data_IF_150279449019
#
_entry.id   IF_150279449019
#
_cell.length_a   1.000
_cell.length_b   1.000
_cell.length_c   1.000
_cell.angle_alpha   90.00
_cell.angle_beta   90.00
_cell.angle_gamma   90.00
#
_symmetry.space_group_name_H-M   'P 1'
#
loop_
_entity.id
_entity.type
_entity.pdbx_description
1 polymer ?
#
# COMPACT_ATOMS: atom_id res chain seq x y z
N UNK A 1 -1.55 40.52 -10.96
CA UNK A 1 -2.25 40.36 -9.70
C UNK A 1 -3.28 39.06 -9.73
N UNK A 2 -3.38 38.83 -11.07
CA UNK A 2 -4.64 37.78 -11.54
C UNK A 2 -4.39 35.86 -11.23
N UNK A 3 -2.96 36.24 -10.97
CA UNK A 3 -2.62 34.10 -11.25
C UNK A 3 -2.35 33.56 -9.65
N UNK A 4 -2.08 34.61 -8.66
CA UNK A 4 -2.08 34.33 -7.15
C UNK A 4 -3.52 33.55 -6.34
N UNK A 5 -4.79 34.38 -6.73
CA UNK A 5 -5.62 34.02 -6.45
C UNK A 5 -6.61 32.82 -6.43
N UNK A 6 -5.51 32.30 -7.89
CA UNK A 6 -6.25 30.72 -8.33
C UNK A 6 -5.51 29.69 -8.12
N UNK A 7 -4.93 29.92 -6.85
CA UNK A 7 -3.97 28.98 -5.82
C UNK A 7 -5.05 28.85 -4.88
N UNK A 8 -5.91 30.43 -4.03
CA UNK A 8 -6.61 29.63 -3.34
C UNK A 8 -7.61 29.13 -3.68
N UNK A 9 -7.99 28.06 -4.76
CA UNK A 9 -8.65 26.68 -4.51
C UNK A 9 -9.00 26.38 -3.33
N UNK A 10 -10.09 26.43 -2.38
CA UNK A 10 -10.44 25.70 -0.96
C UNK A 10 -9.59 23.94 -1.15
N UNK A 11 -10.16 23.75 -2.55
CA UNK A 11 -9.93 22.19 -2.91
C UNK A 11 -8.36 21.59 -2.97
N UNK A 12 -7.53 22.86 -3.47
CA UNK A 12 -6.17 22.38 -3.51
C UNK A 12 -5.57 22.85 -2.39
N UNK A 13 -5.92 23.96 -0.97
CA UNK A 13 -5.59 23.97 0.26
C UNK A 13 -6.06 22.49 0.52
N UNK A 14 -7.08 21.90 0.72
CA UNK A 14 -6.96 20.90 1.61
C UNK A 14 -6.15 19.62 0.87
N UNK A 15 -5.65 19.49 -0.36
CA UNK A 15 -4.88 18.14 -0.90
C UNK A 15 -3.54 18.73 -0.25
N UNK A 16 -3.25 20.06 -0.54
CA UNK A 16 -2.04 20.33 -0.02
C UNK A 16 -2.18 20.35 1.48
N UNK A 17 -2.82 20.33 2.30
CA UNK A 17 -2.68 20.37 4.12
C UNK A 17 -2.18 18.86 4.11
N UNK A 18 -3.27 18.02 3.35
CA UNK A 18 -2.98 16.67 3.62
C UNK A 18 -2.07 15.57 2.97
N UNK A 19 -1.78 16.34 2.18
CA UNK A 19 0.24 15.97 2.15
C UNK A 19 1.16 16.35 3.10
N UNK A 20 1.62 17.41 3.15
CA UNK A 20 1.78 18.43 4.43
C UNK A 20 2.06 17.40 5.95
N UNK A 21 0.63 17.06 6.16
CA UNK A 21 0.52 16.81 7.85
C UNK A 21 1.09 15.39 7.35
N UNK A 22 0.69 14.40 6.45
CA UNK A 22 1.04 13.00 5.71
C UNK A 22 2.82 13.14 6.18
N UNK A 23 3.45 14.31 5.63
CA UNK A 23 4.79 14.03 5.38
C UNK A 23 5.15 14.42 6.61
N UNK A 24 4.61 15.19 7.73
CA UNK A 24 5.31 15.64 8.97
C UNK A 24 5.43 14.25 9.95
N UNK A 25 4.00 13.60 9.63
CA UNK A 25 3.59 12.27 10.73
C UNK A 25 4.62 11.37 10.54
N UNK A 26 5.06 11.17 9.12
CA UNK A 26 6.06 10.23 8.40
C UNK A 26 7.30 10.81 9.07
N UNK A 27 7.66 11.59 8.29
CA UNK A 27 9.25 12.69 9.25
C UNK A 27 9.08 12.39 10.88
N UNK A 28 8.22 12.52 11.63
CA UNK A 28 7.69 12.77 12.83
C UNK A 28 8.31 11.02 13.82
N UNK A 29 7.45 10.09 12.74
CA UNK A 29 7.22 8.86 13.10
C UNK A 29 9.07 8.32 12.91
N UNK A 30 9.70 8.54 11.94
CA UNK A 30 10.96 7.93 11.04
C UNK A 30 12.37 8.44 12.06
N UNK A 31 11.84 9.61 12.98
CA UNK A 31 12.88 9.95 13.78
C UNK A 31 13.64 8.94 14.78
N UNK A 32 13.27 7.96 15.83
CA UNK A 32 13.78 7.09 16.52
C UNK A 32 14.24 5.57 15.86
N UNK A 33 13.81 5.93 14.78
CA UNK A 33 14.26 4.32 14.11
C UNK A 33 15.86 3.66 14.03
N UNK A 34 15.98 2.90 14.37
CA UNK A 34 17.86 2.52 14.80
C UNK A 34 18.37 1.51 13.79
N UNK A 35 17.28 0.81 13.71
CA UNK A 35 17.50 -0.57 12.20
C UNK A 35 16.24 -1.43 11.90
N UNK A 36 16.67 -1.94 10.69
CA UNK A 36 15.72 -2.93 9.94
C UNK A 36 14.66 -3.15 10.40
N UNK A 37 14.66 -4.20 11.84
CA UNK A 37 13.79 -4.51 12.79
C UNK A 37 12.86 -3.59 13.35
N UNK A 38 13.63 -2.53 13.96
CA UNK A 38 12.54 -1.41 14.64
C UNK A 38 11.82 -0.68 13.31
N UNK A 39 12.24 -0.48 11.69
CA UNK A 39 11.30 0.07 11.00
C UNK A 39 10.47 -0.82 10.59
N UNK A 40 10.93 -2.69 10.43
CA UNK A 40 9.73 -3.35 9.75
C UNK A 40 8.75 -3.51 10.77
N UNK A 41 9.08 -3.89 12.30
CA UNK A 41 8.09 -4.58 12.97
C UNK A 41 7.96 -3.56 14.37
N UNK A 42 7.99 -2.50 14.19
CA UNK A 42 8.12 -1.30 15.29
C UNK A 42 8.24 -1.91 17.04
N UNK A 43 8.86 -3.41 16.80
CA UNK A 43 9.06 -3.98 18.46
C UNK A 43 7.98 -4.47 18.56
N UNK A 44 7.11 -4.64 17.67
CA UNK A 44 5.48 -5.13 18.55
C UNK A 44 4.73 -4.54 19.04
N UNK A 45 4.60 -3.05 19.00
CA UNK A 45 4.34 -2.15 20.15
C UNK A 45 2.93 -2.25 19.50
N UNK A 46 2.36 -2.42 18.50
CA UNK A 46 0.73 -1.73 18.14
C UNK A 46 0.18 -2.43 18.27
N UNK A 47 -1.09 -2.29 19.01
CA UNK A 47 -2.14 -3.28 18.86
C UNK A 47 -2.96 -3.84 17.97
N UNK A 48 -3.80 -4.93 17.98
CA UNK A 48 -4.07 -5.88 16.71
C UNK A 48 -4.92 -5.04 16.31
N UNK A 49 -5.82 -4.33 16.52
CA UNK A 49 -6.84 -3.46 16.25
C UNK A 49 -6.38 -2.37 14.68
N UNK A 50 -5.08 -1.70 15.77
CA UNK A 50 -4.20 -0.14 14.35
C UNK A 50 -3.51 -1.98 13.29
N UNK A 51 -3.17 -2.54 14.13
CA UNK A 51 -2.29 -3.88 12.79
C UNK A 51 -3.84 -4.31 11.69
N UNK A 52 -4.97 -4.32 12.16
CA UNK A 52 -6.15 -4.44 11.13
C UNK A 52 -6.15 -3.42 10.15
N UNK A 53 -6.07 -2.30 10.68
CA UNK A 53 -6.57 -0.89 10.06
C UNK A 53 -5.41 -0.88 9.16
N UNK A 54 -4.30 -0.83 9.20
CA UNK A 54 -2.99 -0.60 8.48
C UNK A 54 -3.12 -1.62 7.10
N UNK A 55 -3.77 -3.07 7.89
CA UNK A 55 -3.34 -4.16 6.96
C UNK A 55 -4.78 -3.87 5.53
N UNK A 56 -5.90 -3.18 6.47
CA UNK A 56 -6.74 -2.46 5.27
C UNK A 56 -6.51 -1.35 4.33
N UNK A 57 -6.21 -0.32 5.36
CA UNK A 57 -5.66 0.91 4.61
C UNK A 57 -4.69 0.34 3.04
N UNK A 58 -3.59 -0.60 3.71
CA UNK A 58 -2.74 -0.63 2.64
C UNK A 58 -3.38 -1.73 1.06
N UNK A 59 -4.97 -1.75 1.39
CA UNK A 59 -5.28 -2.69 -0.28
C UNK A 59 -5.62 -1.73 -0.51
N UNK A 60 -6.36 -0.63 -0.20
CA UNK A 60 -7.24 0.42 -0.52
C UNK A 60 -6.22 1.77 -1.03
N UNK A 61 -6.05 1.78 -2.74
CA UNK A 61 -5.15 2.82 -3.03
C UNK A 61 -5.96 3.33 -4.57
N UNK A 62 -4.93 4.26 -4.82
CA UNK A 62 -5.25 4.85 -6.02
C UNK A 62 -5.17 4.41 -7.49
N UNK A 63 -4.78 2.98 -7.77
CA UNK A 63 -4.53 1.83 -8.77
C UNK A 63 -5.68 0.89 -8.50
N UNK A 64 -5.77 0.21 -7.12
CA UNK A 64 -7.02 -0.60 -6.82
C UNK A 64 -8.42 0.36 -7.00
N UNK A 65 -8.97 1.07 -6.28
CA UNK A 65 -10.02 2.12 -6.51
C UNK A 65 -9.75 2.55 -8.23
N UNK A 66 -9.24 2.41 -9.01
CA UNK A 66 -9.49 2.94 -10.24
C UNK A 66 -9.52 1.94 -11.25
N UNK A 67 -8.95 0.95 -10.70
CA UNK A 67 -9.33 -0.25 -11.52
C UNK A 67 -10.83 -0.74 -10.77
N UNK A 68 -11.08 -1.40 -9.42
CA UNK A 68 -12.52 -1.88 -9.37
C UNK A 68 -13.84 -0.81 -9.94
N UNK A 69 -13.28 0.34 -10.06
CA UNK A 69 -14.14 1.61 -10.60
C UNK A 69 -14.53 1.02 -11.76
N UNK A 70 -13.34 0.66 -12.97
CA UNK A 70 -13.53 0.51 -14.49
C UNK A 70 -14.20 -0.85 -14.29
N UNK A 71 -13.85 -1.98 -13.71
CA UNK A 71 -14.34 -3.14 -13.43
C UNK A 71 -15.71 -3.29 -13.04
N UNK A 72 -16.47 -2.09 -12.35
CA UNK A 72 -18.20 -2.02 -12.37
C UNK A 72 -18.80 -0.81 -12.93
N UNK A 73 -17.78 -0.18 -13.90
CA UNK A 73 -18.24 0.16 -15.17
C UNK A 73 -18.53 -0.72 -16.53
N UNK A 74 -17.59 -1.64 -16.61
CA UNK A 74 -17.88 -2.60 -17.49
C UNK A 74 -18.66 -4.09 -16.85
N UNK A 75 -18.87 -4.54 -16.04
CA UNK A 75 -19.45 -5.64 -15.60
C UNK A 75 -20.76 -5.20 -14.96
N UNK A 76 -21.02 -4.13 -14.49
CA UNK A 76 -21.78 -3.74 -13.66
C UNK A 76 -22.04 -4.11 -12.08
N UNK A 77 -22.74 -4.94 -11.58
CA UNK A 77 -22.86 -5.59 -10.52
C UNK A 77 -22.25 -6.65 -10.63
N UNK A 78 -21.85 -7.51 -11.52
CA UNK A 78 -21.36 -9.08 -11.34
C UNK A 78 -20.04 -8.78 -10.82
N UNK A 79 -19.37 -7.80 -11.18
CA UNK A 79 -18.12 -7.26 -10.29
C UNK A 79 -17.87 -7.43 -9.03
N UNK A 80 -19.25 -7.77 -8.40
CA UNK A 80 -19.38 -7.69 -6.82
C UNK A 80 -18.68 -8.99 -6.18
N UNK A 81 -19.30 -10.20 -7.21
CA UNK A 81 -18.52 -11.58 -6.24
C UNK A 81 -17.45 -11.97 -6.66
N UNK A 82 -16.70 -11.43 -7.79
CA UNK A 82 -14.88 -11.99 -8.13
C UNK A 82 -14.67 -10.43 -6.75
N UNK A 83 -14.75 -9.32 -6.35
CA UNK A 83 -14.27 -8.30 -5.45
C UNK A 83 -14.46 -9.17 -3.97
N UNK A 84 -15.71 -10.19 -3.41
CA UNK A 84 -15.85 -10.73 -2.15
C UNK A 84 -14.25 -11.96 -2.33
N UNK A 85 -13.65 -12.09 -3.16
CA UNK A 85 -12.92 -13.26 -3.22
C UNK A 85 -11.41 -12.22 -2.26
N UNK A 86 -11.09 -11.33 -2.38
CA UNK A 86 -9.93 -10.96 -1.33
C UNK A 86 -10.50 -10.61 0.10
N UNK A 87 -11.70 -9.99 0.59
CA UNK A 87 -11.33 -10.04 2.38
C UNK A 87 -11.71 -11.94 2.76
N UNK A 88 -12.67 -12.70 1.74
CA UNK A 88 -12.83 -13.80 2.09
C UNK A 88 -11.37 -14.30 2.08
N UNK A 89 -10.61 -14.36 1.34
CA UNK A 89 -8.44 -15.05 1.30
C UNK A 89 -8.51 -14.77 2.64
N UNK A 90 -8.68 -13.97 2.36
CA UNK A 90 -7.88 -13.19 3.73
C UNK A 90 -8.08 -13.43 5.09
N UNK A 91 -9.65 -13.37 5.44
CA UNK A 91 -10.38 -13.77 6.23
C UNK A 91 -10.07 -15.63 6.48
N UNK A 92 -9.48 -16.54 5.40
CA UNK A 92 -9.16 -17.74 5.52
C UNK A 92 -7.88 -17.34 6.19
N UNK A 93 -6.76 -16.54 5.48
CA UNK A 93 -5.72 -16.41 5.82
C UNK A 93 -5.52 -16.28 7.50
N UNK A 94 -6.33 -15.58 7.83
CA UNK A 94 -6.40 -15.10 9.44
C UNK A 94 -7.23 -16.20 10.03
N UNK A 95 -7.76 -16.81 9.86
CA UNK A 95 -8.18 -18.23 10.81
C UNK A 95 -7.23 -19.80 10.26
N UNK A 96 -6.42 -19.96 8.87
CA UNK A 96 -6.05 -21.01 9.15
C UNK A 96 -4.49 -21.07 8.97
N UNK A 97 -3.72 -19.59 8.29
CA UNK A 97 -3.00 -19.82 8.35
C UNK A 97 -2.11 -19.03 9.27
N UNK A 98 -2.46 -17.25 9.83
CA UNK A 98 -2.23 -16.65 10.98
C UNK A 98 -1.87 -17.61 12.55
N UNK A 99 -3.08 -18.50 12.57
CA UNK A 99 -2.28 -19.36 13.97
C UNK A 99 -1.63 -20.05 13.30
N UNK A 100 -0.99 -20.77 12.56
CA UNK A 100 0.40 -21.27 12.22
C UNK A 100 1.61 -20.90 11.91
N UNK A 101 1.74 -19.15 12.32
CA UNK A 101 2.79 -18.73 12.82
C UNK A 101 3.08 -18.56 14.15
N UNK A 102 3.96 -19.81 14.45
CA UNK A 102 4.60 -20.32 16.08
C UNK A 102 5.57 -19.47 15.62
N UNK A 103 6.43 -19.59 17.09
CA UNK A 103 7.22 -19.04 17.49
C UNK A 103 8.85 -19.19 16.70
N UNK A 104 8.62 -20.84 15.94
CA UNK A 104 10.14 -20.68 15.03
C UNK A 104 10.45 -19.88 13.51
N UNK A 105 9.05 -18.80 14.08
CA UNK A 105 9.28 -17.43 13.00
C UNK A 105 10.06 -16.48 13.61
N UNK A 106 10.00 -16.64 14.97
CA UNK A 106 10.14 -15.09 15.66
C UNK A 106 11.71 -14.79 15.37
N UNK A 107 11.89 -13.20 15.39
CA UNK A 107 13.22 -12.57 14.42
C UNK A 107 13.04 -12.16 12.91
N UNK A 108 11.84 -13.22 12.30
CA UNK A 108 12.14 -13.14 10.38
C UNK A 108 11.06 -11.55 10.65
N UNK A 109 11.42 -11.27 9.15
CA UNK A 109 11.29 -9.72 8.78
C UNK A 109 10.47 -9.93 7.97
N UNK A 110 10.93 -11.24 6.84
CA UNK A 110 10.12 -11.15 5.56
C UNK A 110 9.92 -12.52 5.40
N UNK A 111 8.64 -12.61 4.24
CA UNK A 111 8.18 -13.84 3.40
C UNK A 111 9.49 -14.53 3.13
N UNK A 112 10.64 -13.65 2.17
CA UNK A 112 12.00 -14.57 2.32
C UNK A 112 12.30 -15.11 3.15
N UNK A 113 12.59 -15.18 4.31
CA UNK A 113 13.13 -15.63 5.45
C UNK A 113 12.57 -16.66 5.99
N UNK A 114 11.09 -16.75 5.72
CA UNK A 114 10.61 -18.10 5.99
C UNK A 114 11.25 -19.28 4.65
N UNK A 115 10.83 -18.47 3.88
CA UNK A 115 11.21 -19.53 2.25
C UNK A 115 12.56 -20.06 2.71
N UNK A 116 13.53 -19.11 3.67
CA UNK A 116 14.94 -19.74 3.66
C UNK A 116 14.57 -20.70 4.18
N UNK A 117 13.75 -20.72 5.40
CA UNK A 117 13.69 -22.06 6.70
C UNK A 117 13.66 -23.22 5.92
N UNK A 118 12.40 -23.17 4.66
CA UNK A 118 12.20 -24.43 4.58
C UNK A 118 13.17 -24.81 3.21
N UNK A 119 13.53 -24.31 2.35
CA UNK A 119 13.99 -24.13 0.96
C UNK A 119 15.29 -23.58 0.72
N UNK A 120 16.01 -22.90 2.06
CA UNK A 120 17.39 -22.65 1.48
C UNK A 120 17.68 -21.30 1.01
N UNK A 121 19.00 -20.67 0.87
CA UNK A 121 19.09 -19.29 0.33
C UNK A 121 19.00 -18.98 -1.04
N UNK A 122 19.23 -20.30 -1.83
CA UNK A 122 18.66 -19.90 -3.62
C UNK A 122 17.07 -19.73 -3.45
N UNK A 123 16.61 -20.24 -2.67
CA UNK A 123 14.56 -19.66 -2.98
C UNK A 123 14.94 -18.48 -2.27
N UNK A 124 15.12 -17.93 -0.94
CA UNK A 124 15.40 -16.88 -0.44
C UNK A 124 15.12 -16.06 -1.40
N UNK A 125 16.26 -15.94 -2.20
CA UNK A 125 16.89 -14.96 -3.27
C UNK A 125 16.01 -14.42 -4.46
N UNK A 126 15.44 -15.65 -4.53
CA UNK A 126 14.67 -16.14 -5.70
C UNK A 126 13.22 -15.54 -5.63
N UNK A 127 12.70 -15.72 -4.49
CA UNK A 127 11.60 -15.16 -3.64
C UNK A 127 11.31 -13.56 -3.55
N UNK A 128 12.81 -12.92 -2.86
CA UNK A 128 12.92 -11.76 -2.88
C UNK A 128 12.74 -11.49 -4.22
N UNK A 129 13.49 -11.55 -5.13
CA UNK A 129 13.54 -11.12 -6.63
C UNK A 129 12.59 -10.95 -7.41
N UNK A 130 11.42 -12.12 -6.93
CA UNK A 130 10.11 -12.11 -7.60
C UNK A 130 9.15 -10.89 -6.38
N UNK A 131 9.45 -11.13 -5.24
CA UNK A 131 8.51 -10.16 -4.35
C UNK A 131 8.51 -8.57 -4.96
N UNK A 132 9.92 -8.43 -5.08
CA UNK A 132 10.82 -7.04 -5.61
C UNK A 132 9.83 -6.53 -7.21
N UNK A 133 9.86 -7.70 -7.94
CA UNK A 133 9.15 -7.58 -9.31
C UNK A 133 7.73 -6.99 -9.31
N UNK A 134 6.53 -7.81 -8.23
CA UNK A 134 5.42 -7.49 -8.05
C UNK A 134 5.38 -6.08 -7.40
N UNK A 135 6.38 -5.56 -6.22
CA UNK A 135 6.29 -4.36 -6.11
C UNK A 135 6.42 -3.16 -7.06
N UNK A 136 7.19 -3.31 -7.65
CA UNK A 136 7.41 -2.65 -9.41
C UNK A 136 6.02 -2.43 -9.85
N UNK A 137 5.39 -3.57 -10.20
CA UNK A 137 3.87 -3.64 -10.80
C UNK A 137 3.06 -2.36 -9.79
N UNK A 138 3.08 -2.64 -8.56
CA UNK A 138 2.46 -2.32 -7.70
C UNK A 138 2.45 -0.55 -7.66
N UNK A 139 3.50 0.18 -7.69
CA UNK A 139 3.87 1.08 -7.76
C UNK A 139 3.50 1.74 -8.57
N UNK A 140 3.91 1.41 -10.08
CA UNK A 140 3.38 1.30 -11.27
C UNK A 140 2.26 1.53 -11.40
N UNK A 141 1.44 0.92 -10.90
CA UNK A 141 -0.56 1.28 -10.93
C UNK A 141 -0.60 2.86 -10.08
N UNK A 142 -0.17 2.75 -8.91
CA UNK A 142 -0.58 3.73 -8.11
C UNK A 142 0.17 4.88 -8.73
N UNK A 143 1.13 4.95 -9.87
CA UNK A 143 1.87 6.13 -10.01
C UNK A 143 0.98 6.56 -11.33
N UNK A 144 0.73 5.36 -12.20
CA UNK A 144 -0.85 6.01 -13.22
C UNK A 144 -1.70 6.75 -12.93
N UNK A 145 -2.82 6.20 -11.72
CA UNK A 145 -3.97 6.50 -11.06
C UNK A 145 -3.39 7.90 -10.84
N UNK A 146 -2.29 8.63 -9.85
CA UNK A 146 -1.69 9.27 -9.32
C UNK A 146 -1.38 10.59 -10.74
N UNK A 147 -0.60 10.40 -11.54
CA UNK A 147 -0.97 10.76 -12.97
C UNK A 147 -1.88 11.21 -13.50
N UNK A 148 -2.70 10.20 -13.76
CA UNK A 148 -4.37 10.64 -13.83
C UNK A 148 -5.39 11.35 -13.49
N UNK A 149 -5.57 11.49 -11.78
CA UNK A 149 -5.64 12.53 -11.11
C UNK A 149 -5.60 13.99 -11.22
N UNK A 150 -3.76 14.12 -11.29
CA UNK A 150 -3.11 15.14 -11.45
C UNK A 150 -2.96 16.18 -12.82
N UNK A 151 -3.67 15.27 -14.18
CA UNK A 151 -3.42 15.53 -15.35
C UNK A 151 -4.93 15.93 -15.17
N UNK A 152 -6.33 15.38 -14.64
CA UNK A 152 -7.34 16.04 -14.86
C UNK A 152 -7.37 17.06 -13.33
N UNK A 153 -6.58 17.43 -11.92
CA UNK A 153 -6.96 18.31 -11.78
C UNK A 153 -6.36 19.71 -11.96
N UNK A 154 -5.13 19.55 -12.56
CA UNK A 154 -4.77 20.71 -12.94
C UNK A 154 -4.78 21.08 -14.37
N UNK A 155 -5.68 20.44 -15.31
CA UNK A 155 -5.52 20.64 -16.85
C UNK A 155 -4.23 20.30 -17.22
N UNK A 156 -3.49 19.71 -16.89
CA UNK A 156 -1.91 19.62 -17.32
C UNK A 156 -1.67 18.06 -18.30
N UNK A 157 -0.74 17.71 -19.27
CA UNK A 157 -0.75 16.45 -20.08
C UNK A 157 -0.46 15.86 -18.97
N UNK A 158 -1.00 14.24 -19.03
CA UNK A 158 -0.12 13.19 -18.53
C UNK A 158 1.17 12.88 -18.93
N UNK A 159 1.72 13.28 -19.84
CA UNK A 159 3.46 12.54 -19.35
C UNK A 159 4.05 13.98 -18.92
N UNK A 160 3.23 14.74 -18.39
CA UNK A 160 3.88 15.85 -17.06
C UNK A 160 3.95 15.72 -16.17
N UNK A 161 2.69 14.78 -16.03
CA UNK A 161 1.64 14.60 -14.24
C UNK A 161 2.22 13.19 -14.00
N UNK A 162 3.15 12.46 -14.70
CA UNK A 162 4.11 11.17 -14.16
C UNK A 162 5.63 10.83 -13.87
#
# INVERSE_FOLDING_TARGET
MGSIIKFFDPDKAIVLAFLAITLIVGIIAGRDIKNIKDYAIANKSYSTPVLALTLLATMIGGGTTTGDTAQFFQDGLVYLIPSLAIPIAIFLAAKYIAPKFDNRFDGMISVSDIIKYFYGVKAEVFSGIVGYAVCLGVIGMQFTALGSLIASFLSINYSTAI
#
